data_IF_528489993729
#
_entry.id   IF_528489993729
#
_cell.length_a   1.000
_cell.length_b   1.000
_cell.length_c   1.000
_cell.angle_alpha   90.00
_cell.angle_beta   90.00
_cell.angle_gamma   90.00
#
_symmetry.space_group_name_H-M   'P 1'
#
loop_
_entity.id
_entity.type
_entity.pdbx_description
1 polymer ?
#
# COMPACT_ATOMS: atom_id res chain seq x y z
N UNK A 1 -14.67 -8.63 -34.21
CA UNK A 1 -14.37 -8.02 -32.24
C UNK A 1 -13.81 -6.50 -32.41
N UNK A 2 -14.71 -5.42 -32.02
CA UNK A 2 -14.21 -4.36 -32.03
C UNK A 2 -13.26 -4.48 -30.52
N UNK A 3 -11.75 -4.46 -30.46
CA UNK A 3 -11.57 -3.70 -29.39
C UNK A 3 -11.79 -2.65 -28.65
N UNK A 4 -12.65 -2.46 -27.67
CA UNK A 4 -13.16 -1.17 -27.19
C UNK A 4 -11.70 -0.59 -27.03
N UNK A 5 -10.76 0.67 -27.42
CA UNK A 5 -9.60 0.92 -26.63
C UNK A 5 -10.00 1.68 -25.38
N UNK A 6 -10.07 0.45 -24.30
CA UNK A 6 -10.04 1.85 -23.05
C UNK A 6 -9.44 3.04 -22.95
N UNK A 7 -9.86 3.99 -22.96
CA UNK A 7 -8.73 5.55 -23.19
C UNK A 7 -8.44 5.31 -21.28
N UNK A 8 -6.77 5.63 -21.61
CA UNK A 8 -6.36 5.65 -20.11
C UNK A 8 -7.22 6.93 -19.04
N UNK A 9 -7.01 6.64 -17.97
CA UNK A 9 -7.83 7.74 -17.02
C UNK A 9 -6.14 8.19 -16.52
N UNK A 10 -6.52 9.64 -16.54
CA UNK A 10 -5.28 10.49 -16.34
C UNK A 10 -4.84 10.80 -14.62
N UNK A 11 -4.42 10.40 -13.77
CA UNK A 11 -3.56 11.52 -13.02
C UNK A 11 -3.14 12.38 -12.45
N UNK A 12 -4.02 13.90 -11.83
CA UNK A 12 -3.28 15.07 -11.42
C UNK A 12 -2.35 14.78 -10.25
N UNK A 13 -1.04 15.88 -10.59
CA UNK A 13 0.10 16.12 -9.15
C UNK A 13 -1.26 16.80 -7.39
N UNK A 14 -1.37 16.47 -6.94
CA UNK A 14 -1.85 16.91 -5.51
C UNK A 14 -0.76 17.60 -4.76
N UNK A 15 0.36 16.47 -4.57
CA UNK A 15 1.52 17.19 -3.82
C UNK A 15 2.54 16.74 -4.37
N UNK A 16 3.78 18.07 -5.06
CA UNK A 16 4.71 17.73 -5.47
C UNK A 16 5.45 17.85 -4.44
N UNK A 17 5.64 16.02 -3.16
CA UNK A 17 6.29 16.04 -1.76
C UNK A 17 7.92 15.75 -2.48
N UNK A 18 8.54 15.21 -3.59
CA UNK A 18 9.91 14.85 -3.91
C UNK A 18 10.02 13.72 -3.17
N UNK A 19 9.20 12.85 -2.41
CA UNK A 19 9.35 12.11 -1.48
C UNK A 19 10.55 10.90 -2.16
N UNK A 20 11.57 10.58 -1.56
CA UNK A 20 12.12 9.50 -1.45
C UNK A 20 11.63 8.26 -1.80
N UNK A 21 10.67 7.71 -1.27
CA UNK A 21 9.78 6.64 -1.69
C UNK A 21 8.47 6.93 -1.17
N UNK A 22 7.50 7.61 -1.45
CA UNK A 22 6.42 7.62 -0.67
C UNK A 22 5.35 6.58 -0.93
N UNK A 23 4.92 6.02 -0.20
CA UNK A 23 4.34 4.64 0.16
C UNK A 23 3.24 4.92 1.16
N UNK A 24 2.29 3.65 1.42
CA UNK A 24 1.49 3.50 2.30
C UNK A 24 0.25 3.98 2.30
N UNK A 25 -0.51 4.75 1.39
CA UNK A 25 -1.56 5.50 1.25
C UNK A 25 -2.71 5.49 1.94
N UNK A 26 -2.91 5.77 3.10
CA UNK A 26 -4.45 5.74 3.98
C UNK A 26 -5.30 6.90 3.92
N UNK A 27 -6.40 6.65 4.07
CA UNK A 27 -7.69 7.26 3.75
C UNK A 27 -8.14 7.34 4.83
N UNK A 28 -7.88 8.69 5.81
CA UNK A 28 -8.38 8.69 7.18
C UNK A 28 -9.39 9.61 7.29
N UNK A 29 -10.44 8.73 7.15
CA UNK A 29 -11.79 9.48 7.32
C UNK A 29 -12.33 10.63 8.15
N UNK A 30 -12.40 9.76 9.25
CA UNK A 30 -12.47 11.50 10.71
C UNK A 30 -11.46 12.41 10.93
N UNK A 31 -10.44 12.32 10.15
CA UNK A 31 -9.60 13.97 9.53
C UNK A 31 -9.94 14.08 8.15
N UNK A 32 -10.65 13.61 7.24
CA UNK A 32 -10.57 13.81 5.76
C UNK A 32 -9.50 14.01 5.32
N UNK A 33 -8.45 13.49 5.71
CA UNK A 33 -6.87 13.38 5.75
C UNK A 33 -6.10 12.16 4.86
N UNK A 34 -5.22 12.19 3.95
CA UNK A 34 -4.18 11.16 3.39
C UNK A 34 -3.20 11.00 4.49
N UNK A 35 -3.29 9.79 5.06
CA UNK A 35 -2.26 9.47 5.72
C UNK A 35 -1.06 8.96 4.41
N UNK A 36 0.07 9.11 4.67
CA UNK A 36 1.26 8.13 3.74
C UNK A 36 2.71 8.22 4.41
N UNK A 37 3.34 7.24 3.96
CA UNK A 37 4.99 7.74 4.58
C UNK A 37 5.80 7.57 3.29
N UNK A 38 7.34 8.42 3.56
CA UNK A 38 8.07 8.14 3.00
C UNK A 38 9.37 7.58 3.72
N UNK A 39 9.62 6.07 3.03
CA UNK A 39 10.04 4.89 3.90
C UNK A 39 11.37 5.52 4.32
N UNK A 40 12.45 5.77 3.21
CA UNK A 40 13.58 6.02 3.53
C UNK A 40 14.23 7.21 4.35
N UNK A 41 12.89 8.62 4.00
CA UNK A 41 12.97 10.38 5.11
C UNK A 41 12.81 9.46 6.01
N UNK A 42 12.44 8.25 6.23
CA UNK A 42 11.78 7.94 7.82
C UNK A 42 10.66 8.72 8.81
N UNK A 43 9.56 9.06 7.80
CA UNK A 43 8.62 10.12 8.17
C UNK A 43 7.17 9.40 7.84
N UNK A 44 6.01 10.09 8.50
CA UNK A 44 4.71 10.28 8.06
C UNK A 44 3.98 11.16 7.70
N UNK A 45 3.89 11.08 6.67
CA UNK A 45 3.05 12.42 5.92
C UNK A 45 1.37 12.24 6.68
N UNK A 46 1.31 13.90 6.78
CA UNK A 46 -0.59 13.84 7.01
C UNK A 46 -1.01 14.86 6.10
N UNK A 47 -1.17 14.67 4.83
CA UNK A 47 -1.84 15.26 3.84
C UNK A 47 -3.46 15.87 3.68
N UNK A 48 -4.08 16.98 3.86
CA UNK A 48 -5.10 17.42 3.65
C UNK A 48 -5.49 18.02 2.00
N UNK A 49 -6.31 17.20 1.49
CA UNK A 49 -6.35 17.73 -0.15
C UNK A 49 -7.31 18.92 -0.09
N UNK A 50 -7.86 19.51 0.83
CA UNK A 50 -9.13 20.37 0.30
C UNK A 50 -7.90 21.71 0.64
N UNK A 51 -7.61 21.84 1.62
CA UNK A 51 -6.19 22.91 2.15
C UNK A 51 -4.83 22.83 1.09
N UNK A 52 -4.51 21.53 0.60
CA UNK A 52 -3.40 20.94 -0.31
C UNK A 52 -2.30 20.91 0.71
N UNK A 53 -2.24 21.22 2.10
CA UNK A 53 -1.78 21.47 3.53
C UNK A 53 -0.74 19.94 3.51
N UNK A 54 0.47 19.71 3.61
CA UNK A 54 1.09 18.23 4.03
C UNK A 54 1.76 18.64 5.16
N UNK A 55 1.72 17.72 6.46
CA UNK A 55 2.79 17.88 7.58
C UNK A 55 3.10 16.35 7.70
N UNK A 56 4.39 16.60 8.54
CA UNK A 56 5.01 15.17 8.86
C UNK A 56 5.60 15.03 10.27
N UNK A 57 5.35 13.84 10.53
CA UNK A 57 6.12 13.11 11.69
C UNK A 57 7.61 12.36 11.66
N UNK A 58 8.31 12.57 12.25
CA UNK A 58 9.70 11.68 12.13
C UNK A 58 9.47 10.92 12.85
N UNK A 59 10.12 9.74 12.32
CA UNK A 59 9.84 8.37 13.11
C UNK A 59 11.20 7.89 12.93
N UNK A 60 12.17 8.19 13.11
CA UNK A 60 13.67 8.06 13.41
C UNK A 60 14.11 6.81 12.69
N UNK A 61 13.37 6.09 12.02
CA UNK A 61 13.83 4.82 11.38
C UNK A 61 12.90 4.50 10.18
N UNK A 62 12.94 3.77 9.52
CA UNK A 62 12.43 3.23 7.92
C UNK A 62 11.20 3.05 7.96
N UNK A 63 9.85 3.69 7.89
CA UNK A 63 8.74 3.24 8.27
C UNK A 63 8.13 3.09 7.17
N UNK A 64 7.67 1.62 6.90
CA UNK A 64 6.80 0.89 5.57
C UNK A 64 5.34 1.36 5.25
N UNK A 65 4.56 1.20 6.49
CA UNK A 65 3.24 1.95 6.81
C UNK A 65 2.94 2.01 7.75
N UNK A 66 1.52 2.82 7.75
CA UNK A 66 0.78 3.88 9.02
C UNK A 66 -0.71 3.47 8.53
N UNK A 67 -1.58 3.32 9.94
CA UNK A 67 -2.62 3.01 10.37
C UNK A 67 -3.33 4.31 11.30
N UNK A 68 -4.30 4.68 11.08
CA UNK A 68 -5.07 4.88 12.16
C UNK A 68 -5.54 4.02 13.16
N UNK A 69 -5.51 4.54 14.69
CA UNK A 69 -6.53 3.47 15.26
C UNK A 69 -8.07 4.05 16.25
N UNK A 70 -8.27 2.99 16.59
CA UNK A 70 -9.62 3.36 16.82
C UNK A 70 -9.49 4.87 18.53
N UNK A 71 -8.42 4.53 19.00
CA UNK A 71 -8.17 5.64 19.75
C UNK A 71 -7.49 7.36 19.14
N UNK A 72 -7.58 7.35 18.25
CA UNK A 72 -6.96 8.27 17.81
C UNK A 72 -5.42 8.68 17.22
N UNK A 73 -4.38 7.73 17.68
CA UNK A 73 -2.94 7.26 17.35
C UNK A 73 -2.84 6.46 16.27
N UNK A 74 -1.61 6.87 15.71
CA UNK A 74 -1.02 5.68 14.64
C UNK A 74 -0.62 4.55 14.91
N UNK A 75 -0.92 3.83 14.68
CA UNK A 75 -0.09 2.36 14.40
C UNK A 75 0.99 2.45 13.61
N UNK A 76 2.65 2.59 13.07
CA UNK A 76 3.12 2.46 12.12
C UNK A 76 3.76 1.05 12.06
N UNK A 77 4.09 0.47 11.08
CA UNK A 77 5.10 -0.75 10.88
C UNK A 77 6.37 0.03 9.93
N UNK A 78 7.52 -0.33 11.14
CA UNK A 78 8.66 0.22 11.20
C UNK A 78 9.99 -0.75 10.58
N UNK A 79 10.98 -0.03 10.75
CA UNK A 79 12.10 -1.11 10.60
C UNK A 79 12.45 -1.84 12.30
N UNK A 80 11.86 -0.98 13.13
CA UNK A 80 12.16 -1.04 14.96
C UNK A 80 10.77 -1.95 15.08
N UNK A 81 10.31 -2.49 14.39
CA UNK A 81 8.86 -3.06 14.55
C UNK A 81 7.52 -2.28 14.77
N UNK A 82 6.40 -2.76 15.27
CA UNK A 82 5.23 -2.03 15.73
C UNK A 82 5.27 -0.90 16.13
N UNK A 83 5.16 0.22 16.67
CA UNK A 83 5.91 1.28 17.02
C UNK A 83 4.00 1.46 17.19
N UNK A 84 3.18 2.50 18.54
CA UNK A 84 2.51 3.42 18.53
C UNK A 84 3.36 5.04 18.12
N UNK A 85 2.24 5.70 17.72
CA UNK A 85 2.76 7.15 17.26
C UNK A 85 1.38 8.18 17.41
N UNK A 86 1.72 9.09 18.33
CA UNK A 86 0.83 9.88 18.56
C UNK A 86 1.21 11.18 18.15
N UNK A 87 -0.07 11.84 17.21
CA UNK A 87 -0.06 12.58 16.24
C UNK A 87 0.53 13.86 16.10
N UNK A 88 -0.12 14.09 17.31
CA UNK A 88 0.15 15.92 18.44
C UNK A 88 1.38 16.03 18.63
N UNK A 89 1.67 15.15 19.11
CA UNK A 89 3.60 15.02 19.55
C UNK A 89 4.57 14.46 19.09
N UNK A 90 4.06 13.44 18.40
CA UNK A 90 5.33 12.42 17.50
C UNK A 90 5.60 11.70 18.26
N UNK A 91 5.22 11.03 19.76
CA UNK A 91 5.92 10.27 20.57
C UNK A 91 5.31 9.03 20.47
N UNK A 92 6.98 8.41 20.47
CA UNK A 92 6.62 6.73 20.04
C UNK A 92 6.96 5.89 21.22
N UNK A 93 6.46 4.94 21.06
CA UNK A 93 6.05 3.62 21.35
C UNK A 93 6.60 2.27 20.94
N UNK A 94 7.55 1.18 21.46
CA UNK A 94 7.29 0.29 20.71
C UNK A 94 6.21 -0.45 21.27
N UNK A 95 5.34 -1.40 20.16
CA UNK A 95 4.43 -2.33 20.97
C UNK A 95 4.94 -3.70 20.99
N UNK A 96 5.77 -3.91 19.87
CA UNK A 96 6.08 -5.29 19.49
C UNK A 96 6.90 -5.40 18.40
N UNK A 97 7.89 -6.42 18.08
CA UNK A 97 9.23 -6.18 17.15
C UNK A 97 8.94 -7.89 16.47
N UNK A 98 8.37 -9.18 15.79
CA UNK A 98 8.28 -9.92 15.76
C UNK A 98 9.46 -10.93 14.69
N UNK A 99 10.44 -9.70 14.09
CA UNK A 99 11.90 -9.80 13.42
C UNK A 99 12.77 -9.11 14.29
N UNK A 100 13.06 -9.33 15.11
CA UNK A 100 13.90 -8.48 16.08
C UNK A 100 15.29 -9.16 15.85
N UNK A 101 15.61 -10.09 16.03
CA UNK A 101 16.49 -11.02 15.11
C UNK A 101 17.02 -11.10 14.03
N UNK A 102 16.23 -10.25 13.20
CA UNK A 102 16.07 -10.10 11.70
C UNK A 102 16.76 -8.92 11.00
N UNK A 103 17.94 -7.90 11.46
CA UNK A 103 19.00 -6.66 10.94
C UNK A 103 18.47 -6.37 10.01
N UNK A 104 18.90 -6.98 9.12
CA UNK A 104 18.72 -6.96 6.94
C UNK A 104 17.16 -6.27 6.76
N UNK A 105 16.13 -7.00 7.61
CA UNK A 105 14.33 -6.81 7.29
C UNK A 105 14.14 -5.37 7.45
N UNK A 106 13.32 -5.08 7.15
CA UNK A 106 12.54 -3.79 7.41
C UNK A 106 10.88 -3.82 7.21
N UNK A 107 9.70 -3.27 7.69
CA UNK A 107 8.36 -3.97 7.21
C UNK A 107 8.51 -2.71 6.17
N UNK A 108 7.62 -3.20 4.88
CA UNK A 108 7.14 -2.83 3.93
C UNK A 108 5.60 -2.46 3.74
N UNK A 109 5.02 -3.01 2.99
CA UNK A 109 3.72 -2.37 2.91
C UNK A 109 2.83 -3.28 4.16
N UNK A 110 1.28 -2.36 4.36
CA UNK A 110 0.49 -3.11 5.45
C UNK A 110 -0.90 -2.44 5.54
N UNK A 111 -1.78 -3.24 5.96
CA UNK A 111 -3.43 -2.60 5.80
C UNK A 111 -3.75 -2.96 7.00
N UNK A 112 -5.07 -2.80 7.54
CA UNK A 112 -5.70 -3.35 8.35
C UNK A 112 -6.88 -4.16 7.69
N UNK A 113 -7.21 -5.32 7.92
CA UNK A 113 -8.24 -5.97 7.54
C UNK A 113 -9.65 -5.28 8.27
N UNK A 114 -10.81 -6.13 7.96
CA UNK A 114 -12.03 -5.92 8.26
C UNK A 114 -12.65 -6.49 9.91
N UNK A 115 -11.67 -6.83 10.29
CA UNK A 115 -11.43 -6.75 11.85
C UNK A 115 -10.30 -6.50 12.27
N UNK A 116 -10.32 -5.40 12.34
CA UNK A 116 -9.21 -4.14 12.98
C UNK A 116 -7.95 -4.57 13.14
N UNK A 117 -7.47 -5.68 12.82
CA UNK A 117 -5.87 -6.45 13.11
C UNK A 117 -4.93 -5.40 11.79
N UNK A 118 -4.12 -5.29 12.29
CA UNK A 118 -3.05 -4.79 11.53
C UNK A 118 -2.20 -6.00 10.55
N UNK A 119 -2.31 -6.42 9.01
CA UNK A 119 -1.32 -7.04 8.40
C UNK A 119 -0.25 -6.29 7.87
N UNK A 120 1.06 -6.70 7.95
CA UNK A 120 2.13 -6.26 7.43
C UNK A 120 3.32 -6.48 7.15
N UNK A 121 3.88 -6.94 5.53
CA UNK A 121 4.90 -7.86 5.65
C UNK A 121 6.37 -6.91 5.41
N UNK A 122 7.71 -7.78 5.37
CA UNK A 122 8.81 -7.36 5.66
C UNK A 122 9.76 -7.70 4.29
N UNK A 123 10.68 -7.29 4.03
CA UNK A 123 11.30 -7.48 2.83
C UNK A 123 13.14 -7.24 3.88
N UNK A 124 13.50 -7.75 2.99
CA UNK A 124 15.40 -7.75 3.08
C UNK A 124 15.42 -6.56 2.10
N UNK A 125 16.66 -5.81 3.11
CA UNK A 125 17.26 -4.09 2.20
C UNK A 125 17.96 -4.62 1.02
N UNK A 126 18.69 -5.89 0.97
CA UNK A 126 19.35 -6.62 0.25
C UNK A 126 18.21 -7.64 -1.07
N UNK A 127 17.11 -7.30 -1.07
CA UNK A 127 16.05 -7.98 -1.87
C UNK A 127 15.95 -9.77 -1.92
N UNK A 128 17.33 -10.40 -0.62
CA UNK A 128 16.84 -11.79 -0.73
C UNK A 128 15.88 -12.71 -0.96
N UNK A 129 15.73 -13.53 -1.91
CA UNK A 129 14.64 -14.10 -2.07
C UNK A 129 14.01 -15.43 -0.92
N UNK A 130 12.84 -14.87 -0.36
CA UNK A 130 12.36 -15.81 0.87
C UNK A 130 12.76 -15.50 2.40
N UNK A 131 13.58 -14.33 2.13
CA UNK A 131 13.92 -14.40 3.64
C UNK A 131 13.32 -13.04 4.32
N UNK A 132 12.17 -12.98 3.99
CA UNK A 132 10.76 -12.40 4.63
C UNK A 132 9.95 -12.62 4.58
N UNK A 133 8.58 -12.03 5.54
CA UNK A 133 7.49 -12.59 6.14
C UNK A 133 5.80 -11.58 5.96
N UNK A 134 4.97 -12.84 5.95
CA UNK A 134 3.83 -11.41 6.14
C UNK A 134 3.43 -11.81 7.72
N UNK A 135 3.32 -10.37 8.65
CA UNK A 135 2.78 -10.53 9.53
C UNK A 135 1.55 -10.16 10.09
N UNK A 136 0.86 -10.59 10.89
CA UNK A 136 -0.73 -9.62 11.42
C UNK A 136 -0.60 -9.59 13.06
N UNK A 137 -0.30 -8.26 13.41
CA UNK A 137 -1.18 -7.53 14.38
C UNK A 137 -2.27 -7.61 15.30
N UNK A 138 -2.59 -8.31 15.68
CA UNK A 138 -3.97 -8.67 16.76
C UNK A 138 -4.20 -7.68 17.25
N UNK A 139 -5.54 -7.49 17.93
CA UNK A 139 -6.12 -6.20 18.41
C UNK A 139 -5.58 -6.60 19.99
N UNK A 140 -5.24 -7.22 20.64
CA UNK A 140 -4.28 -7.49 21.91
C UNK A 140 -3.02 -7.36 21.91
N UNK A 141 -2.52 -6.76 20.18
CA UNK A 141 -1.58 -6.26 20.65
C UNK A 141 -0.28 -7.54 20.21
N UNK A 142 -0.59 -8.84 20.32
CA UNK A 142 0.08 -10.26 20.06
C UNK A 142 0.45 -10.14 18.19
N UNK A 143 1.81 -10.55 17.92
CA UNK A 143 2.33 -10.47 16.51
C UNK A 143 2.01 -12.43 16.05
N UNK A 144 1.68 -12.13 15.07
CA UNK A 144 1.49 -13.82 14.52
C UNK A 144 1.58 -13.47 12.79
N UNK A 145 2.87 -14.84 12.86
CA UNK A 145 3.10 -15.23 10.96
C UNK A 145 1.82 -15.98 10.68
N UNK A 146 2.08 -14.62 9.32
CA UNK A 146 0.65 -15.80 8.50
C UNK A 146 1.41 -16.50 7.38
N UNK A 147 2.81 -15.96 6.82
CA UNK A 147 3.13 -16.52 5.83
C UNK A 147 4.94 -16.23 5.92
N UNK A 148 5.69 -16.89 5.62
CA UNK A 148 7.32 -17.40 5.37
C UNK A 148 7.39 -17.44 3.84
N UNK A 149 8.61 -17.20 3.68
CA UNK A 149 9.40 -17.11 2.06
C UNK A 149 8.65 -16.36 1.16
N UNK A 150 8.56 -15.03 1.98
CA UNK A 150 8.32 -13.48 0.73
C UNK A 150 9.43 -13.00 1.18
N UNK A 151 9.79 -12.40 -0.15
CA UNK A 151 10.83 -11.42 -1.07
C UNK A 151 10.55 -10.05 -0.47
N UNK A 152 9.56 -9.67 -1.46
CA UNK A 152 9.06 -8.48 -1.27
C UNK A 152 7.59 -7.94 -0.70
N UNK A 153 6.69 -8.02 0.60
CA UNK A 153 5.89 -8.16 0.99
C UNK A 153 5.12 -6.74 0.40
N UNK A 154 3.95 -6.69 -0.61
CA UNK A 154 3.02 -5.79 -1.03
C UNK A 154 1.94 -5.85 -0.99
N UNK A 155 1.41 -5.03 -1.82
CA UNK A 155 -0.30 -4.69 -1.76
C UNK A 155 -1.43 -5.87 -0.87
N UNK A 156 -2.05 -5.32 -0.16
CA UNK A 156 -3.18 -6.17 0.38
C UNK A 156 -4.19 -5.91 0.08
N UNK A 157 -5.71 -5.95 -0.06
CA UNK A 157 -6.84 -5.82 -0.05
C UNK A 157 -7.76 -7.46 0.31
N UNK A 158 -8.94 -6.97 0.99
CA UNK A 158 -9.80 -7.91 1.20
C UNK A 158 -11.33 -7.44 1.12
N UNK A 159 -12.06 -8.59 0.23
CA UNK A 159 -13.33 -8.50 -0.73
C UNK A 159 -14.24 -8.24 0.57
N UNK A 160 -15.00 -7.23 -0.19
CA UNK A 160 -16.30 -6.81 0.73
C UNK A 160 -16.90 -7.51 1.23
N UNK A 161 -17.35 -9.02 0.92
CA UNK A 161 -18.02 -10.38 1.64
C UNK A 161 -17.00 -10.55 2.52
N UNK A 162 -16.20 -10.15 3.21
CA UNK A 162 -15.03 -10.82 3.60
C UNK A 162 -14.44 -12.11 3.49
N UNK A 163 -14.68 -12.87 2.49
CA UNK A 163 -14.26 -14.17 1.97
C UNK A 163 -12.88 -14.47 0.98
N UNK A 164 -12.44 -13.18 0.67
CA UNK A 164 -10.98 -13.30 0.11
C UNK A 164 -9.88 -12.04 0.64
N UNK A 165 -8.96 -12.86 0.88
CA UNK A 165 -7.19 -11.75 1.22
C UNK A 165 -6.83 -12.14 -0.38
N UNK A 166 -6.41 -10.84 -0.46
CA UNK A 166 -5.39 -10.69 -2.19
C UNK A 166 -4.26 -10.20 -1.14
N UNK A 167 -3.23 -10.58 -1.83
CA UNK A 167 -1.87 -10.49 -1.47
C UNK A 167 -0.67 -10.60 -2.54
N UNK A 168 0.40 -9.50 -2.50
CA UNK A 168 1.12 -9.53 -3.63
C UNK A 168 2.71 -9.87 -2.78
N UNK A 169 3.07 -10.95 -3.66
CA UNK A 169 4.96 -10.40 -3.29
C UNK A 169 5.19 -10.65 -4.69
N UNK A 170 6.29 -9.01 -4.92
CA UNK A 170 6.71 -8.18 -6.48
C UNK A 170 7.13 -9.13 -7.37
N UNK A 171 8.43 -9.69 -6.19
CA UNK A 171 9.06 -10.30 -7.51
C UNK A 171 8.29 -11.89 -8.33
N UNK A 172 7.28 -12.59 -7.63
CA UNK A 172 6.41 -13.45 -8.37
C UNK A 172 5.76 -12.62 -9.27
N UNK A 173 5.68 -11.43 -9.41
CA UNK A 173 4.76 -10.56 -10.90
C UNK A 173 3.19 -11.44 -10.55
N UNK A 174 2.74 -11.81 -9.25
CA UNK A 174 1.51 -12.17 -9.33
C UNK A 174 0.73 -11.52 -7.93
N UNK A 175 -0.61 -11.66 -8.25
CA UNK A 175 -1.41 -11.71 -7.21
C UNK A 175 -2.09 -12.85 -6.35
N UNK A 176 -2.01 -13.13 -5.27
CA UNK A 176 -2.31 -14.18 -4.65
C UNK A 176 -3.70 -14.01 -4.24
N UNK A 177 -4.87 -15.18 -4.25
CA UNK A 177 -5.94 -14.91 -3.79
C UNK A 177 -6.12 -16.23 -2.49
N UNK A 178 -6.51 -15.80 -1.25
CA UNK A 178 -6.74 -16.74 -0.03
C UNK A 178 -7.85 -16.32 -0.05
N UNK A 179 -8.59 -17.92 0.34
CA UNK A 179 -9.39 -17.90 0.82
C UNK A 179 -9.61 -17.64 2.34
N UNK A 180 -11.32 -17.20 3.17
CA UNK A 180 -10.74 -17.20 4.88
C UNK A 180 -12.24 -17.36 5.31
N UNK A 181 -11.73 -17.84 6.92
CA UNK A 181 -12.56 -18.49 7.42
C UNK A 181 -13.33 -17.29 7.96
N UNK A 182 -14.49 -17.47 9.20
CA UNK A 182 -15.01 -16.36 9.91
C UNK A 182 -14.18 -15.89 10.34
N UNK A 183 -13.44 -15.98 10.91
CA UNK A 183 -12.40 -15.13 11.62
C UNK A 183 -11.46 -14.84 10.71
N UNK A 184 -11.19 -14.31 9.50
CA UNK A 184 -10.63 -13.83 8.83
C UNK A 184 -9.24 -14.36 8.52
N UNK A 185 -8.94 -15.57 9.16
CA UNK A 185 -7.75 -16.66 8.67
C UNK A 185 -7.84 -17.29 7.54
N UNK A 186 -6.81 -17.17 7.05
CA UNK A 186 -6.57 -18.06 5.56
C UNK A 186 -6.87 -19.42 5.68
N UNK A 187 -7.59 -19.87 4.68
CA UNK A 187 -7.94 -21.90 5.08
C UNK A 187 -7.52 -22.30 3.82
N UNK A 188 -6.23 -22.25 2.77
CA UNK A 188 -5.74 -22.46 1.98
C UNK A 188 -4.68 -21.65 1.61
N UNK A 189 -3.95 -22.71 0.60
CA UNK A 189 -2.37 -22.20 0.73
C UNK A 189 -2.19 -20.79 -0.42
N UNK A 190 -3.79 -20.42 -1.13
CA UNK A 190 -3.55 -19.10 -1.90
C UNK A 190 -3.65 -19.66 -3.55
N UNK A 191 -4.30 -18.88 -4.51
CA UNK A 191 -4.08 -19.46 -5.61
C UNK A 191 -4.10 -17.73 -6.45
N UNK A 192 -3.20 -17.99 -7.75
CA UNK A 192 -2.63 -16.88 -8.61
C UNK A 192 -4.53 -16.30 -8.95
N UNK A 193 -4.58 -15.11 -8.88
CA UNK A 193 -5.92 -14.78 -9.54
C UNK A 193 -5.79 -13.49 -10.62
N UNK A 194 -4.55 -12.22 -10.68
CA UNK A 194 -3.95 -11.90 -11.61
C UNK A 194 -2.46 -12.42 -11.73
N UNK A 195 -1.85 -12.24 -12.97
CA UNK A 195 -0.41 -12.20 -13.34
C UNK A 195 -0.26 -10.86 -14.01
N UNK A 196 0.85 -10.28 -13.64
CA UNK A 196 1.59 -8.99 -14.20
C UNK A 196 2.29 -9.54 -15.41
N UNK A 197 2.52 -9.14 -16.80
CA UNK A 197 3.09 -9.49 -18.08
C UNK A 197 4.20 -9.56 -17.68
N UNK A 198 5.49 -10.32 -17.63
CA UNK A 198 7.03 -9.78 -17.14
C UNK A 198 7.22 -9.03 -18.66
N UNK A 199 7.22 -9.13 -19.84
CA UNK A 199 6.96 -8.24 -20.86
C UNK A 199 7.00 -7.02 -20.54
N UNK A 200 6.00 -6.73 -19.67
CA UNK A 200 5.86 -4.91 -18.81
C UNK A 200 6.84 -4.04 -18.35
N UNK A 201 8.10 -5.25 -18.08
CA UNK A 201 9.30 -4.96 -17.25
C UNK A 201 8.81 -4.03 -16.29
N UNK A 202 8.23 -4.30 -15.22
CA UNK A 202 7.15 -3.56 -13.68
C UNK A 202 7.09 -4.73 -12.95
N UNK A 203 6.93 -4.51 -11.83
CA UNK A 203 6.36 -5.25 -10.77
C UNK A 203 5.06 -4.78 -10.16
N UNK A 204 4.42 -5.71 -9.75
CA UNK A 204 3.32 -5.28 -8.64
C UNK A 204 3.28 -4.60 -7.62
N UNK A 205 3.05 -3.49 -6.82
CA UNK A 205 3.08 -2.97 -6.21
C UNK A 205 2.50 -2.62 -5.01
N UNK A 206 1.92 -1.68 -4.34
CA UNK A 206 0.49 -1.66 -3.70
C UNK A 206 -0.41 -2.04 -4.61
N UNK A 207 -1.45 -1.75 -3.28
CA UNK A 207 -2.98 -2.49 -3.89
C UNK A 207 -4.36 -2.04 -3.27
N UNK A 208 -5.32 -1.89 -3.64
CA UNK A 208 -6.63 -1.54 -3.26
C UNK A 208 -7.56 -2.05 -4.03
N UNK A 209 -8.55 -1.84 -3.15
CA UNK A 209 -9.99 -2.85 -4.17
C UNK A 209 -11.36 -1.70 -3.78
N UNK A 210 -11.95 -1.67 -5.01
CA UNK A 210 -13.13 -0.87 -5.16
C UNK A 210 -14.50 -1.65 -4.92
N UNK A 211 -15.63 -1.10 -4.84
CA UNK A 211 -16.54 -1.38 -4.33
C UNK A 211 -17.32 -2.07 -5.42
N UNK A 212 -17.00 -2.63 -6.65
CA UNK A 212 -17.00 -3.59 -7.62
C UNK A 212 -16.54 -5.05 -7.26
N UNK A 213 -15.48 -4.73 -6.35
CA UNK A 213 -14.77 -6.01 -5.77
C UNK A 213 -13.71 -5.80 -7.04
N UNK A 214 -12.97 -4.94 -7.74
CA UNK A 214 -11.75 -4.99 -8.78
C UNK A 214 -10.68 -4.50 -8.00
N UNK A 215 -9.21 -4.89 -8.72
CA UNK A 215 -8.46 -4.68 -7.57
C UNK A 215 -7.55 -3.68 -8.63
N UNK A 216 -7.24 -2.81 -7.67
CA UNK A 216 -6.89 -1.25 -8.27
C UNK A 216 -5.07 -1.84 -8.12
N UNK A 217 -3.94 -1.85 -8.86
CA UNK A 217 -2.88 -2.25 -8.32
C UNK A 217 -1.78 -1.63 -9.53
N UNK A 218 -0.68 -0.92 -8.41
CA UNK A 218 0.15 -0.16 -8.47
C UNK A 218 1.22 -0.59 -9.34
N UNK A 219 1.47 -0.48 -10.51
CA UNK A 219 3.00 -0.89 -11.01
C UNK A 219 4.28 -0.35 -11.03
N UNK A 220 5.53 -0.71 -10.26
CA UNK A 220 6.27 -0.30 -10.36
C UNK A 220 7.34 -0.27 -11.49
N UNK A 221 8.14 1.14 -11.65
CA UNK A 221 8.18 0.85 -13.39
C UNK A 221 7.74 0.78 -14.30
N UNK A 222 6.39 0.95 -13.89
CA UNK A 222 5.24 0.39 -14.91
C UNK A 222 4.55 1.97 -15.50
N UNK A 223 4.62 2.94 -14.55
CA UNK A 223 4.11 4.50 -15.00
C UNK A 223 2.24 4.18 -14.93
N UNK A 224 1.75 3.20 -14.23
CA UNK A 224 0.46 2.86 -14.14
C UNK A 224 0.15 2.31 -12.34
N UNK A 225 -1.77 2.57 -12.93
CA UNK A 225 -1.87 1.93 -11.76
C UNK A 225 -3.02 1.16 -12.30
N UNK A 226 -3.23 -0.49 -12.72
CA UNK A 226 -4.02 -1.14 -13.63
C UNK A 226 -5.11 -1.70 -12.61
N UNK A 227 -6.31 -1.93 -13.32
CA UNK A 227 -7.14 -2.16 -12.59
C UNK A 227 -7.94 -3.55 -13.11
N UNK A 228 -8.05 -4.68 -12.44
CA UNK A 228 -8.13 -5.97 -12.89
C UNK A 228 -9.70 -6.84 -11.57
N UNK A 229 -10.01 -7.53 -12.55
CA UNK A 229 -10.90 -8.81 -12.29
C UNK A 229 -10.31 -10.26 -12.07
N UNK A 230 -10.55 -9.85 -10.26
CA UNK A 230 -9.86 -11.24 -9.61
C UNK A 230 -10.25 -12.47 -10.04
N UNK A 231 -11.60 -12.54 -10.83
CA UNK A 231 -12.11 -13.63 -10.75
C UNK A 231 -12.03 -14.14 -12.58
N UNK A 232 -11.57 -13.06 -13.22
CA UNK A 232 -11.07 -13.89 -14.41
C UNK A 232 -9.81 -13.43 -14.55
N UNK A 233 -8.84 -12.54 -14.27
CA UNK A 233 -7.67 -12.22 -14.34
C UNK A 233 -6.86 -11.32 -15.43
N UNK A 234 -8.21 -10.83 -16.19
CA UNK A 234 -8.34 -9.81 -17.02
C UNK A 234 -8.26 -8.13 -16.76
N UNK A 235 -7.45 -7.27 -17.10
CA UNK A 235 -7.03 -6.16 -17.32
C UNK A 235 -8.50 -4.96 -17.64
N UNK A 236 -8.93 -4.53 -16.89
CA UNK A 236 -10.39 -3.86 -17.09
C UNK A 236 -10.06 -2.22 -17.68
N UNK A 237 -9.05 -1.98 -16.49
CA UNK A 237 -8.54 -0.24 -16.96
C UNK A 237 -7.04 0.09 -16.72
N UNK A 238 -6.48 1.41 -16.94
CA UNK A 238 -5.85 1.91 -16.40
C UNK A 238 -5.49 3.18 -16.25
N UNK A 239 -4.78 3.57 -15.34
CA UNK A 239 -4.36 5.28 -14.82
C UNK A 239 -3.20 5.37 -15.15
N UNK A 240 -2.70 6.08 -16.66
CA UNK A 240 -1.52 6.62 -17.07
C UNK A 240 -0.78 7.95 -15.73
N UNK A 241 0.21 7.19 -15.27
CA UNK A 241 1.29 8.39 -14.75
C UNK A 241 2.43 9.10 -15.06
N UNK A 242 2.57 10.51 -14.75
CA UNK A 242 3.93 10.90 -15.58
C UNK A 242 5.18 10.36 -14.90
N UNK A 243 5.58 9.42 -13.51
CA UNK A 243 6.10 8.87 -12.95
C UNK A 243 6.68 7.15 -13.33
N UNK A 244 7.22 6.75 -13.79
CA UNK A 244 7.41 5.26 -13.56
C UNK A 244 7.32 4.48 -12.59
N UNK A 245 8.24 5.05 -11.68
CA UNK A 245 8.02 4.63 -9.83
C UNK A 245 7.11 4.60 -9.16
N UNK A 246 5.42 4.07 -9.65
CA UNK A 246 4.47 3.80 -8.94
C UNK A 246 4.24 3.13 -7.87
N UNK A 247 3.96 3.33 -6.14
CA UNK A 247 4.24 2.85 -5.25
C UNK A 247 3.35 1.85 -4.85
N UNK A 248 2.46 2.97 -4.80
CA UNK A 248 0.66 2.33 -4.41
C UNK A 248 -0.49 3.19 -4.40
N UNK A 249 -2.00 2.73 -3.95
CA UNK A 249 -2.59 3.69 -4.26
C UNK A 249 -3.77 3.52 -3.35
N UNK A 250 -4.71 4.18 -3.04
CA UNK A 250 -6.09 3.97 -2.00
C UNK A 250 -7.68 4.71 -2.48
N UNK A 251 -8.35 4.44 -2.01
CA UNK A 251 -9.34 5.49 -2.07
C UNK A 251 -9.79 6.80 -1.39
N UNK A 252 -10.18 7.58 -1.49
CA UNK A 252 -10.26 8.43 -0.27
C UNK A 252 -11.28 9.74 -1.24
N UNK A 253 -11.83 10.55 -0.17
CA UNK A 253 -12.49 11.94 -0.38
C UNK A 253 -13.49 11.38 0.48
N UNK A 254 -14.50 12.19 -0.16
CA UNK A 254 -16.14 11.98 1.28
C UNK A 254 -16.82 10.98 0.44
N UNK A 255 -17.07 10.74 -0.23
CA UNK A 255 -17.80 9.57 -1.44
C UNK A 255 -17.09 8.14 -1.33
N UNK A 256 -15.27 8.43 -1.23
CA UNK A 256 -14.08 7.15 -1.72
C UNK A 256 -14.06 7.45 -3.27
N UNK A 257 -14.70 8.08 -4.03
CA UNK A 257 -14.51 8.48 -5.51
C UNK A 257 -13.22 8.57 -5.99
N UNK A 258 -12.09 9.17 -5.15
CA UNK A 258 -10.74 9.73 -5.67
C UNK A 258 -10.18 8.30 -5.18
N UNK A 259 -9.21 8.11 -6.33
CA UNK A 259 -8.11 7.30 -6.12
C UNK A 259 -6.70 8.27 -6.02
N UNK A 260 -6.59 7.99 -4.85
CA UNK A 260 -4.89 8.43 -4.35
C UNK A 260 -3.67 7.72 -5.03
N UNK A 261 -2.49 8.20 -4.96
CA UNK A 261 -1.44 7.47 -5.87
C UNK A 261 -0.58 7.81 -4.99
N UNK A 262 0.52 7.00 -4.80
CA UNK A 262 1.83 7.32 -4.59
C UNK A 262 2.74 6.71 -5.33
N UNK A 263 4.04 7.59 -5.56
CA UNK A 263 5.16 7.53 -6.52
C UNK A 263 6.52 7.82 -5.53
N UNK A 264 7.74 7.35 -6.28
CA UNK A 264 8.84 7.43 -5.77
C UNK A 264 9.92 7.86 -6.36
N UNK A 265 11.20 8.65 -6.35
CA UNK A 265 12.48 9.29 -6.78
C UNK A 265 13.70 7.93 -6.39
N UNK A 266 13.15 7.06 -6.00
CA UNK A 266 13.93 6.00 -5.10
C UNK A 266 15.06 5.11 -6.84
N UNK A 267 16.11 5.44 -6.91
CA UNK A 267 16.53 4.55 -7.47
C UNK A 267 16.42 5.86 -9.06
N UNK A 268 15.87 6.61 -9.43
CA UNK A 268 15.81 7.40 -10.16
C UNK A 268 17.03 7.94 -10.81
N UNK A 269 18.20 8.04 -11.88
CA UNK A 269 19.20 8.44 -12.47
C UNK A 269 19.17 9.67 -12.35
N UNK A 270 19.45 10.86 -12.11
CA UNK A 270 19.53 12.09 -12.13
C UNK A 270 19.08 12.80 -13.22
N UNK A 271 19.26 12.33 -15.03
CA UNK A 271 18.64 12.65 -16.13
C UNK A 271 16.77 12.29 -16.26
N UNK A 272 16.61 10.95 -15.47
CA UNK A 272 15.20 10.38 -15.30
C UNK A 272 14.63 11.32 -14.24
N UNK A 273 15.05 12.32 -13.13
CA UNK A 273 14.57 13.27 -12.72
C UNK A 273 14.20 14.51 -13.10
N UNK A 274 15.37 14.40 -14.35
CA UNK A 274 14.97 15.87 -14.86
C UNK A 274 13.54 15.66 -16.02
N UNK A 275 13.27 14.49 -16.52
CA UNK A 275 12.44 13.83 -17.06
C UNK A 275 11.14 13.58 -16.55
N UNK A 276 10.87 13.28 -14.97
CA UNK A 276 10.13 12.77 -14.33
C UNK A 276 9.88 14.01 -13.24
N UNK A 277 9.75 15.49 -13.05
CA UNK A 277 10.22 16.35 -12.23
C UNK A 277 9.04 16.11 -10.77
N UNK A 278 7.69 15.67 -11.08
CA UNK A 278 6.79 14.76 -10.43
C UNK A 278 7.24 13.65 -9.41
N UNK A 279 8.54 12.74 -9.53
CA UNK A 279 8.26 12.17 -8.88
C UNK A 279 8.42 12.35 -7.88
N UNK A 280 7.88 10.98 -7.17
CA UNK A 280 8.02 11.25 -5.17
C UNK A 280 7.38 12.18 -5.28
N UNK A 281 6.08 12.25 -5.86
CA UNK A 281 4.25 13.16 -5.30
C UNK A 281 3.33 12.48 -5.19
N UNK A 282 2.37 12.79 -4.57
CA UNK A 282 0.92 12.02 -4.40
C UNK A 282 0.22 12.55 -5.69
N UNK A 283 -0.69 12.06 -6.03
CA UNK A 283 -1.13 12.16 -7.55
C UNK A 283 -3.13 11.84 -6.77
N UNK A 284 -3.52 12.07 -7.99
CA UNK A 284 -5.01 11.79 -7.49
C UNK A 284 -5.96 11.64 -9.06
N UNK A 285 -6.96 10.52 -9.38
CA UNK A 285 -7.42 10.31 -10.56
C UNK A 285 -8.72 9.98 -9.88
N UNK A 286 -9.69 10.65 -11.05
CA UNK A 286 -11.34 10.24 -10.81
C UNK A 286 -11.73 9.23 -11.42
N UNK A 287 -12.07 8.12 -11.21
CA UNK A 287 -12.11 6.55 -11.56
C UNK A 287 -13.48 6.23 -12.06
N UNK A 288 -14.26 7.00 -12.25
CA UNK A 288 -15.68 6.41 -12.09
C UNK A 288 -16.49 5.26 -11.60
N UNK A 289 -15.47 4.87 -10.31
CA UNK A 289 -16.13 4.09 -9.42
C UNK A 289 -15.66 4.18 -8.40
N UNK A 290 -15.85 3.79 -6.68
CA UNK A 290 -15.71 4.07 -5.51
C UNK A 290 -15.10 2.84 -5.16
N UNK A 291 -14.26 3.43 -4.30
CA UNK A 291 -13.69 2.24 -3.30
C UNK A 291 -14.17 1.13 -1.79
N UNK A 292 -13.60 0.86 -1.41
CA UNK A 292 -14.36 0.21 0.04
C UNK A 292 -13.83 1.47 0.95
N UNK A 293 -14.24 1.74 2.26
CA UNK A 293 -13.77 2.19 3.26
C UNK A 293 -12.35 1.63 3.75
N UNK A 294 -11.22 2.21 4.35
CA UNK A 294 -10.33 1.80 4.69
C UNK A 294 -11.02 1.41 6.18
N UNK A 295 -10.04 0.25 6.78
CA UNK A 295 -10.07 -0.16 8.61
C UNK A 295 -9.00 0.59 8.90
N UNK A 296 -9.08 0.55 10.34
CA UNK A 296 -9.08 1.29 11.43
C UNK A 296 -8.21 0.03 12.31
N UNK A 297 -6.82 0.20 13.01
CA UNK A 297 -6.85 -0.81 13.75
C UNK A 297 -7.48 -0.73 15.62
N UNK A 298 -8.33 -1.85 15.60
CA UNK A 298 -8.90 -1.79 16.81
C UNK A 298 -8.41 -2.17 18.01
N UNK A 299 -7.12 -2.22 18.65
CA UNK A 299 -6.12 -2.55 19.11
C UNK A 299 -5.65 -1.40 19.81
#
# INVERSE_FOLDING_TARGET
>A
MDVSVVRPLQAHCVLPAGAHLAEGPHWWAERSQLLWVDIEASRIGLFDPRSGHNSFIDVGCHVGCVVPTASGDLLAATADGFLRVEPTSGKRSLLHHPEAHCFDNRFNDGKCDPWGRLWAGTMHYEFVPGAAALWRLDTNLQSRLMRSGVTISNGLAWSADRRWLYFIDSPTLQVLRFALDQQGDPIDAGTVCVEIPAAWNCVPDGMTIDAEGMLWIALHDGSAVTRWDPASGEQLASVEMPCSKVTSCCFGGADLDQLFITTARHQLAPDQLEQQPLAGGLFVAEVGVAGLPAHTFAG
#
